data_IF_384336075742
#
_entry.id   IF_384336075742
#
_cell.length_a   1.000
_cell.length_b   1.000
_cell.length_c   1.000
_cell.angle_alpha   90.00
_cell.angle_beta   90.00
_cell.angle_gamma   90.00
#
_symmetry.space_group_name_H-M   'P 1'
#
loop_
_entity.id
_entity.type
_entity.pdbx_description
1 polymer ?
#
# COMPACT_ATOMS: atom_id res chain seq x y z
N UNK A 1 -2.66 3.37 19.67
CA UNK A 1 -3.59 2.89 18.72
C UNK A 1 -3.41 3.78 17.31
N UNK A 2 -3.36 2.93 16.41
CA UNK A 2 -3.05 2.90 15.22
C UNK A 2 -4.49 2.71 14.16
N UNK A 3 -4.36 3.79 13.25
CA UNK A 3 -5.59 3.60 12.39
C UNK A 3 -4.72 4.02 11.35
N UNK A 4 -6.26 3.67 10.29
CA UNK A 4 -5.63 3.73 8.75
C UNK A 4 -6.50 2.88 7.67
N UNK A 5 -6.70 3.92 6.76
CA UNK A 5 -7.33 3.35 5.53
C UNK A 5 -6.82 3.94 4.69
N UNK A 6 -7.37 3.24 3.40
CA UNK A 6 -7.56 4.35 1.94
C UNK A 6 -8.80 4.35 1.82
N UNK A 7 -8.31 5.96 0.79
CA UNK A 7 -9.52 6.57 0.56
C UNK A 7 -9.51 6.72 -1.26
N UNK A 8 -9.94 5.72 -1.88
CA UNK A 8 -9.97 5.64 -3.50
C UNK A 8 -9.65 7.15 -3.77
N UNK A 9 -9.61 7.69 -5.10
CA UNK A 9 -9.42 9.03 -5.65
C UNK A 9 -9.70 9.11 -6.61
N UNK A 10 -10.96 9.75 -6.80
CA UNK A 10 -11.85 9.74 -7.71
C UNK A 10 -11.35 9.83 -9.51
N UNK A 11 -9.81 10.69 -9.34
CA UNK A 11 -9.45 11.01 -10.53
C UNK A 11 -8.66 9.83 -10.95
N UNK A 12 -8.56 8.75 -10.63
CA UNK A 12 -8.80 6.83 -10.59
C UNK A 12 -9.60 6.46 -11.20
N UNK A 13 -9.70 6.39 -12.95
CA UNK A 13 -10.90 5.91 -13.39
C UNK A 13 -11.14 4.34 -13.53
N UNK A 14 -10.13 3.98 -12.96
CA UNK A 14 -10.26 2.04 -12.96
C UNK A 14 -10.91 1.79 -11.46
N UNK A 15 -11.07 2.69 -10.66
CA UNK A 15 -12.09 2.33 -9.54
C UNK A 15 -13.31 2.39 -9.73
N UNK A 16 -13.60 2.84 -10.54
CA UNK A 16 -15.48 2.93 -11.17
C UNK A 16 -15.80 1.85 -11.76
N UNK A 17 -16.99 0.88 -11.30
CA UNK A 17 -17.36 -0.42 -11.24
C UNK A 17 -17.88 -0.49 -13.25
N UNK A 18 -18.05 0.62 -13.68
CA UNK A 18 -17.98 0.46 -15.25
C UNK A 18 -16.98 0.38 -16.36
N UNK A 19 -15.65 1.11 -15.41
CA UNK A 19 -14.91 0.67 -16.22
C UNK A 19 -14.02 -0.35 -16.44
N UNK A 20 -13.89 -1.14 -17.65
CA UNK A 20 -13.30 -1.96 -17.92
C UNK A 20 -11.64 -2.63 -16.93
N UNK A 21 -11.22 -3.48 -15.91
CA UNK A 21 -10.09 -3.93 -15.48
C UNK A 21 -9.12 -3.84 -16.39
N UNK A 22 -8.88 -3.26 -17.22
CA UNK A 22 -7.87 -3.62 -18.27
C UNK A 22 -6.97 -1.76 -18.59
N UNK A 23 -5.75 -2.40 -18.81
CA UNK A 23 -4.88 -1.56 -19.43
C UNK A 23 -4.81 -1.15 -20.69
N UNK A 24 -5.43 0.58 -20.77
CA UNK A 24 -6.24 1.56 -21.45
C UNK A 24 -5.21 1.74 -23.04
N UNK A 25 -3.66 1.69 -22.75
CA UNK A 25 -2.90 1.59 -23.40
C UNK A 25 -2.09 0.49 -23.76
N UNK A 26 -2.64 -1.12 -23.67
CA UNK A 26 -2.50 -1.78 -24.40
C UNK A 26 -3.68 -2.70 -25.33
N UNK A 27 -4.08 -2.54 -26.06
CA UNK A 27 -5.69 -3.14 -26.70
C UNK A 27 -5.19 -4.63 -27.08
N UNK A 28 -3.87 -4.27 -27.16
CA UNK A 28 -3.65 -6.30 -27.71
C UNK A 28 -3.48 -7.32 -26.59
N UNK A 29 -2.75 -6.39 -25.58
CA UNK A 29 -2.53 -7.52 -24.19
C UNK A 29 -3.10 -6.79 -23.04
N UNK A 30 -4.64 -6.24 -22.53
CA UNK A 30 -5.54 -5.45 -21.52
C UNK A 30 -4.57 -5.89 -20.29
N UNK A 31 -4.73 -7.33 -20.05
CA UNK A 31 -4.63 -7.77 -18.98
C UNK A 31 -3.91 -7.17 -18.06
N UNK A 32 -4.02 -6.85 -16.67
CA UNK A 32 -3.69 -5.95 -15.91
C UNK A 32 -2.59 -6.81 -14.97
N UNK A 33 -1.30 -6.26 -15.30
CA UNK A 33 0.25 -6.96 -14.40
C UNK A 33 0.61 -6.13 -13.32
N UNK A 34 1.48 -6.73 -12.61
CA UNK A 34 1.80 -6.40 -11.19
C UNK A 34 2.43 -4.86 -11.53
N UNK A 35 2.81 -4.45 -12.44
CA UNK A 35 3.09 -3.19 -12.90
C UNK A 35 2.44 -2.38 -12.67
N UNK A 36 0.51 -2.62 -13.13
CA UNK A 36 -0.09 -2.01 -13.67
C UNK A 36 -0.80 -1.19 -11.80
N UNK A 37 -0.56 -2.38 -10.80
CA UNK A 37 -1.01 -2.22 -9.66
C UNK A 37 -0.28 -1.60 -9.00
N UNK A 38 0.73 -1.76 -8.91
CA UNK A 38 1.93 -1.35 -8.37
C UNK A 38 2.30 0.11 -8.65
N UNK A 39 2.02 0.40 -9.57
CA UNK A 39 2.63 1.67 -10.39
C UNK A 39 1.93 2.63 -11.09
N UNK A 40 0.48 2.04 -11.66
CA UNK A 40 0.05 3.40 -12.69
C UNK A 40 -1.39 3.32 -11.91
N UNK A 41 -2.26 2.65 -11.48
CA UNK A 41 -3.71 2.60 -11.12
C UNK A 41 -4.14 2.10 -9.69
N UNK A 42 -5.38 2.23 -9.52
CA UNK A 42 -6.00 1.92 -8.02
C UNK A 42 -5.17 2.88 -6.98
N UNK A 43 -4.76 4.23 -7.35
CA UNK A 43 -4.81 4.78 -6.17
C UNK A 43 -5.26 5.48 -5.15
N UNK A 44 -4.93 5.71 -4.30
CA UNK A 44 -5.73 6.57 -3.11
C UNK A 44 -5.00 7.27 -2.07
N UNK A 45 -5.89 7.91 -1.70
CA UNK A 45 -5.13 8.99 -0.57
C UNK A 45 -5.33 7.80 0.57
N UNK A 46 -3.91 7.94 1.63
CA UNK A 46 -3.68 7.19 2.68
C UNK A 46 -4.26 8.04 3.77
N UNK A 47 -4.49 7.39 4.96
CA UNK A 47 -4.62 7.90 6.20
C UNK A 47 -4.20 7.00 6.58
N UNK A 48 -3.31 7.61 7.20
CA UNK A 48 -2.64 6.83 8.70
C UNK A 48 -2.29 7.18 9.62
N UNK A 49 -2.69 7.17 11.12
CA UNK A 49 -2.27 8.16 12.24
C UNK A 49 -1.73 6.73 13.41
N UNK A 50 -0.35 6.98 13.58
CA UNK A 50 0.26 6.09 14.53
C UNK A 50 0.53 6.59 15.93
N UNK A 51 -0.17 6.36 16.84
CA UNK A 51 -0.63 6.34 18.24
C UNK A 51 -0.36 8.12 18.20
N UNK A 52 -1.35 8.80 17.63
CA UNK A 52 -1.63 10.42 17.46
C UNK A 52 -0.66 10.84 16.59
N UNK A 53 0.01 10.22 16.14
CA UNK A 53 0.90 10.77 14.80
C UNK A 53 0.06 10.81 13.68
N UNK A 54 0.05 12.04 12.69
CA UNK A 54 -0.57 11.68 11.62
C UNK A 54 0.54 11.88 10.52
N UNK A 55 0.52 10.85 9.65
CA UNK A 55 1.54 10.34 8.16
C UNK A 55 0.23 10.30 7.63
N UNK A 56 -0.60 10.47 7.32
CA UNK A 56 -1.43 10.50 6.28
C UNK A 56 -0.56 11.07 4.85
N UNK A 57 -1.10 10.85 3.80
CA UNK A 57 -0.73 11.53 2.83
C UNK A 57 -1.87 11.59 1.37
N UNK A 58 -2.24 13.00 1.37
CA UNK A 58 -3.62 13.14 0.42
C UNK A 58 -2.90 14.18 -0.66
N UNK A 59 -1.98 14.08 -1.47
CA UNK A 59 -1.23 15.14 -1.85
C UNK A 59 -1.53 14.51 -3.79
N UNK A 60 -1.67 13.45 -3.98
CA UNK A 60 -1.04 12.60 -5.36
C UNK A 60 -1.32 11.64 -5.24
N UNK A 61 -1.72 10.65 -4.20
CA UNK A 61 -2.19 9.65 -4.65
C UNK A 61 -1.46 8.62 -4.80
N UNK A 62 -1.51 7.64 -3.93
CA UNK A 62 -0.22 6.47 -4.47
C UNK A 62 -1.29 5.09 -5.02
N UNK A 63 -0.43 4.39 -5.43
CA UNK A 63 -1.31 3.05 -5.59
C UNK A 63 -1.17 1.91 -3.94
N UNK A 64 -2.63 1.46 -4.21
CA UNK A 64 -2.53 1.06 -2.49
C UNK A 64 -1.66 -0.09 -2.53
N UNK A 65 -1.48 -0.85 -3.77
CA UNK A 65 -0.86 -2.06 -3.65
C UNK A 65 0.72 -1.85 -3.19
N UNK A 66 1.02 -0.45 -4.01
CA UNK A 66 2.94 -0.05 -3.58
C UNK A 66 2.97 0.39 -2.56
N UNK A 67 1.76 0.55 -1.50
CA UNK A 67 1.93 1.06 0.35
C UNK A 67 2.07 0.05 0.49
N UNK A 68 1.02 -1.34 0.19
CA UNK A 68 0.98 -2.80 1.23
C UNK A 68 2.70 -3.34 1.04
N UNK A 69 2.84 -3.08 -0.22
CA UNK A 69 4.39 -4.05 -0.91
C UNK A 69 5.38 -3.11 -0.06
N UNK A 70 5.43 -1.79 0.55
CA UNK A 70 6.75 -1.10 0.94
C UNK A 70 6.23 -1.25 2.17
N UNK A 71 5.25 -1.95 3.25
CA UNK A 71 4.97 -2.32 4.35
C UNK A 71 5.78 -3.33 4.89
N UNK A 72 5.61 -4.57 3.59
CA UNK A 72 6.08 -6.13 3.45
C UNK A 72 7.80 -6.08 3.39
N UNK A 73 8.21 -5.01 2.76
CA UNK A 73 9.22 -5.04 2.28
C UNK A 73 10.15 -4.51 3.71
N UNK A 74 9.72 -2.93 3.95
CA UNK A 74 10.16 -2.86 5.03
C UNK A 74 10.32 -3.86 6.19
N UNK A 75 9.01 -4.33 6.73
CA UNK A 75 9.02 -5.54 7.64
C UNK A 75 10.44 -6.96 7.68
N UNK A 76 10.19 -6.90 6.01
CA UNK A 76 11.12 -7.88 5.75
C UNK A 76 12.55 -7.52 6.19
N UNK A 77 13.02 -6.44 5.66
CA UNK A 77 14.17 -5.80 6.05
C UNK A 77 14.76 -5.79 7.12
N UNK A 78 13.76 -5.33 7.73
CA UNK A 78 14.01 -5.44 9.86
C UNK A 78 13.73 -6.38 10.42
N UNK A 79 13.91 -7.60 9.86
CA UNK A 79 14.23 -9.08 10.27
C UNK A 79 15.37 -9.46 10.51
N UNK A 80 16.31 -8.74 9.76
CA UNK A 80 17.84 -9.32 9.75
C UNK A 80 18.54 -7.97 10.37
N UNK A 81 17.92 -6.64 9.90
CA UNK A 81 18.72 -5.17 9.57
C UNK A 81 18.07 -4.35 10.70
N UNK A 82 18.37 -3.22 11.15
CA UNK A 82 18.38 -2.24 11.92
C UNK A 82 17.03 -0.75 11.33
N UNK A 83 17.41 -0.79 10.08
CA UNK A 83 16.76 0.31 9.22
C UNK A 83 16.50 0.38 8.19
N UNK A 84 15.81 0.95 7.30
CA UNK A 84 15.35 1.07 6.03
C UNK A 84 14.98 1.94 5.16
N UNK A 85 15.13 2.64 4.47
CA UNK A 85 14.30 4.20 3.65
C UNK A 85 13.52 3.20 2.21
N UNK A 86 12.50 3.88 2.76
CA UNK A 86 11.59 3.03 0.96
C UNK A 86 11.35 4.41 0.75
N UNK A 87 11.00 4.26 -0.79
CA UNK A 87 10.57 5.50 -1.54
C UNK A 87 9.12 5.06 -2.15
N UNK A 88 8.48 5.36 -2.16
CA UNK A 88 7.14 4.89 -2.92
C UNK A 88 7.70 5.32 -4.65
N UNK A 89 6.87 4.60 -5.52
CA UNK A 89 7.43 3.98 -6.62
C UNK A 89 6.84 4.97 -7.61
N UNK A 90 5.73 6.30 -6.84
CA UNK A 90 5.27 7.30 -8.18
C UNK A 90 5.20 8.54 -7.57
N UNK A 91 5.67 8.85 -6.49
CA UNK A 91 5.30 10.08 -5.38
C UNK A 91 6.44 10.56 -5.01
N UNK A 92 7.61 10.01 -4.55
CA UNK A 92 8.83 10.40 -4.10
C UNK A 92 8.55 10.56 -2.75
N UNK A 93 7.74 10.14 -1.90
CA UNK A 93 7.50 9.96 -0.37
C UNK A 93 8.50 8.77 0.09
N UNK A 94 9.06 9.79 1.08
CA UNK A 94 9.71 8.94 1.98
C UNK A 94 9.19 8.06 2.93
N UNK A 95 9.46 6.98 3.06
CA UNK A 95 9.06 6.18 4.98
C UNK A 95 10.72 5.88 5.14
N UNK A 96 11.14 6.15 6.48
CA UNK A 96 12.19 5.78 6.82
C UNK A 96 11.84 5.03 8.17
N UNK A 97 12.14 3.56 8.26
CA UNK A 97 12.16 2.73 9.16
C UNK A 97 13.25 2.55 10.20
N UNK A 98 13.28 2.18 11.46
CA UNK A 98 14.21 2.02 11.99
C UNK A 98 14.27 1.24 13.02
N UNK A 99 14.66 -0.10 13.90
CA UNK A 99 14.03 -0.89 14.93
C UNK A 99 15.24 -0.88 15.57
N UNK A 100 14.63 -1.32 17.24
CA UNK A 100 15.43 -1.66 18.51
C UNK A 100 14.57 -2.04 18.87
N UNK A 101 15.08 -3.19 19.08
CA UNK A 101 14.48 -4.82 19.90
C UNK A 101 12.89 -4.56 19.18
N UNK A 102 11.90 -4.78 20.25
CA UNK A 102 10.43 -4.54 19.40
C UNK A 102 9.98 -3.01 18.77
N UNK A 103 11.11 -2.41 19.52
CA UNK A 103 10.16 -0.75 19.00
C UNK A 103 10.52 -0.32 17.33
N UNK A 104 9.63 -0.26 16.98
CA UNK A 104 9.88 0.34 15.61
C UNK A 104 9.45 1.85 15.63
N UNK A 105 10.71 2.94 14.97
CA UNK A 105 10.60 4.38 14.84
C UNK A 105 10.48 4.61 13.07
N UNK A 106 9.40 5.04 12.88
CA UNK A 106 8.85 5.52 11.65
C UNK A 106 9.11 7.16 11.51
N UNK A 107 9.71 7.41 10.39
CA UNK A 107 9.50 9.09 10.26
C UNK A 107 9.27 8.72 8.56
N UNK A 108 9.01 10.14 7.89
CA UNK A 108 8.15 10.75 6.72
C UNK A 108 9.03 11.93 6.05
N UNK A 109 9.64 11.92 5.28
CA UNK A 109 9.91 13.08 4.14
C UNK A 109 8.98 14.34 4.19
N UNK A 110 7.67 14.39 4.80
CA UNK A 110 6.67 15.14 4.01
C UNK A 110 5.70 15.46 5.52
N UNK A 111 5.90 14.29 6.75
CA UNK A 111 5.60 14.57 7.69
C UNK A 111 6.62 15.10 9.26
N UNK A 112 6.48 16.24 9.85
CA UNK A 112 8.00 16.37 10.83
C UNK A 112 7.98 15.47 11.83
N UNK A 113 7.12 14.75 12.15
CA UNK A 113 7.11 14.21 13.20
C UNK A 113 7.43 12.85 12.99
N UNK A 114 8.07 11.93 14.56
CA UNK A 114 8.04 10.94 14.92
C UNK A 114 7.40 9.81 15.41
N UNK A 115 7.35 8.24 14.54
CA UNK A 115 6.08 8.03 14.99
C UNK A 115 6.65 6.38 15.52
N UNK A 116 6.01 6.42 16.73
CA UNK A 116 6.63 4.29 16.98
C UNK A 116 5.67 3.85 17.11
N UNK A 117 5.87 2.42 16.74
CA UNK A 117 5.08 1.40 16.95
C UNK A 117 5.85 0.37 17.06
N UNK A 118 5.38 -0.96 17.60
CA UNK A 118 5.60 -2.38 17.88
C UNK A 118 5.72 -2.80 16.68
N UNK A 119 6.95 -3.88 17.09
CA UNK A 119 7.00 -4.98 15.97
C UNK A 119 5.54 -5.64 15.37
N UNK A 120 4.90 -5.91 16.11
CA UNK A 120 4.08 -6.60 16.44
C UNK A 120 2.66 -5.81 15.32
N UNK A 121 2.57 -4.26 15.88
CA UNK A 121 1.99 -3.39 15.31
C UNK A 121 2.39 -2.66 13.51
N UNK A 122 3.79 -3.31 13.38
CA UNK A 122 4.03 -3.59 12.60
C UNK A 122 3.73 -4.47 10.82
N UNK A 123 3.70 -5.30 11.55
CA UNK A 123 2.76 -6.75 11.28
C UNK A 123 1.44 -6.63 10.61
N UNK A 124 0.73 -6.10 11.78
CA UNK A 124 -0.66 -5.94 11.36
C UNK A 124 -1.22 -4.82 10.62
N UNK A 125 -0.32 -4.17 10.69
CA UNK A 125 -0.83 -2.97 9.58
C UNK A 125 -0.19 -3.39 7.94
N UNK A 126 0.54 -4.10 8.27
CA UNK A 126 1.03 -4.44 6.59
C UNK A 126 0.01 -5.13 6.40
N UNK A 127 -0.56 -6.48 7.30
CA UNK A 127 -1.72 -7.66 6.95
C UNK A 127 -3.09 -6.30 6.60
N UNK A 128 -3.18 -5.76 7.14
CA UNK A 128 -4.24 -5.12 7.31
C UNK A 128 -3.94 -3.96 5.59
N UNK A 129 -2.77 -3.58 5.44
CA UNK A 129 -3.03 -2.94 4.41
C UNK A 129 -2.84 -3.64 2.83
N UNK A 130 -2.77 -4.74 3.06
CA UNK A 130 -2.66 -5.89 2.07
C UNK A 130 -4.18 -6.61 1.83
N UNK A 131 -4.89 -6.54 2.67
CA UNK A 131 -6.51 -6.97 3.00
C UNK A 131 -7.26 -5.86 1.82
N UNK A 132 -6.62 -4.65 2.88
CA UNK A 132 -7.36 -3.35 2.19
C UNK A 132 -7.44 -2.95 1.23
N UNK A 133 -6.05 -3.16 0.55
CA UNK A 133 -5.75 -2.95 -0.63
C UNK A 133 -6.55 -4.07 -2.03
N UNK A 134 -6.63 -5.55 -1.68
CA UNK A 134 -7.44 -6.33 -2.61
C UNK A 134 -8.98 -6.13 -2.27
N UNK A 135 -9.48 -5.64 -1.16
CA UNK A 135 -11.01 -5.97 -0.61
C UNK A 135 -11.84 -4.55 -1.76
N UNK A 136 -10.88 -3.59 -1.84
CA UNK A 136 -11.10 -2.03 -2.86
C UNK A 136 -10.87 -2.44 -3.97
N UNK A 137 -10.13 -3.29 -4.43
CA UNK A 137 -9.83 -3.69 -5.94
C UNK A 137 -10.53 -4.90 -6.53
N UNK A 138 -11.24 -5.64 -5.41
CA UNK A 138 -12.07 -6.60 -5.90
C UNK A 138 -13.35 -6.24 -5.55
N UNK A 139 -13.30 -5.33 -4.73
CA UNK A 139 -15.12 -4.55 -4.99
C UNK A 139 -15.37 -3.96 -5.65
N UNK A 140 -14.48 -3.16 -6.44
CA UNK A 140 -14.66 -2.02 -7.72
C UNK A 140 -14.65 -3.58 -8.60
N UNK A 141 -13.96 -4.48 -8.72
CA UNK A 141 -14.08 -5.35 -10.29
C UNK A 141 -13.86 -6.91 -9.48
N UNK A 142 -14.95 -7.18 -9.35
CA UNK A 142 -15.24 -9.06 -8.69
C UNK A 142 -14.40 -9.63 -9.52
N UNK A 143 -13.96 -9.50 -11.09
CA UNK A 143 -13.41 -10.36 -11.65
C UNK A 143 -12.24 -9.88 -11.43
N UNK A 144 -11.24 -9.30 -10.65
CA UNK A 144 -9.70 -9.60 -10.60
C UNK A 144 -9.59 -10.25 -9.35
N UNK A 145 -10.61 -10.43 -8.31
CA UNK A 145 -10.27 -11.69 -7.95
C UNK A 145 -9.57 -13.40 -8.45
N UNK A 146 -9.58 -13.16 -9.62
CA UNK A 146 -8.99 -14.26 -10.34
C UNK A 146 -7.88 -14.09 -11.13
N UNK A 147 -7.49 -12.69 -10.43
CA UNK A 147 -5.90 -12.21 -11.22
C UNK A 147 -5.35 -12.93 -10.25
N UNK A 148 -4.14 -13.72 -10.83
CA UNK A 148 -2.87 -14.42 -9.96
C UNK A 148 -1.89 -13.81 -9.42
N UNK A 149 -1.67 -12.70 -9.83
CA UNK A 149 -0.40 -11.50 -9.33
C UNK A 149 -0.84 -10.72 -8.52
N UNK A 150 -2.17 -10.04 -8.11
CA UNK A 150 -3.06 -9.69 -7.53
C UNK A 150 -3.35 -10.55 -6.16
N UNK A 151 -3.69 -11.98 -6.54
CA UNK A 151 -4.04 -12.90 -5.48
C UNK A 151 -2.89 -13.08 -4.50
N UNK A 152 -1.72 -13.73 -5.32
CA UNK A 152 -0.48 -13.85 -4.54
C UNK A 152 0.31 -12.74 -3.81
N UNK A 153 0.05 -11.57 -4.73
CA UNK A 153 0.39 -10.65 -3.26
C UNK A 153 0.09 -9.61 -2.87
N UNK A 154 -1.43 -9.39 -2.70
CA UNK A 154 -2.00 -9.01 -1.40
C UNK A 154 -3.59 -9.70 -0.99
N UNK A 155 -3.99 -10.88 -1.64
CA UNK A 155 -4.96 -11.30 -1.62
C UNK A 155 -5.18 -12.18 -0.50
N UNK A 156 -5.96 -12.93 0.24
CA UNK A 156 -5.83 -13.75 1.35
C UNK A 156 -4.85 -15.07 1.02
N UNK A 157 -4.19 -15.58 1.98
CA UNK A 157 -3.84 -16.61 2.35
C UNK A 157 -4.58 -17.80 1.68
N UNK A 158 -3.81 -18.78 0.77
CA UNK A 158 -4.41 -20.13 0.92
C UNK A 158 -4.47 -20.69 1.90
N UNK A 159 -5.93 -21.34 1.63
CA UNK A 159 -6.47 -22.05 2.41
C UNK A 159 -5.54 -23.67 2.41
#
# INVERSE_FOLDING_TARGET
>A
MTTFSFEPRDDDVLWSPDTRPEHPGRPEHPELTGADFSIDFFKADLQLVVHGVDLSLRTSGLPVVDFALMLEYARRELQSGSGIVVETSVTQDVFSFSREATTITLTTNYAPDVAELTWAELGQLTERAKSEAFRLITTAHPELRNNVWLRETVGPPAE
#
